data_IF_441647968744
#
_entry.id   IF_441647968744
#
_cell.length_a   1.000
_cell.length_b   1.000
_cell.length_c   1.000
_cell.angle_alpha   90.00
_cell.angle_beta   90.00
_cell.angle_gamma   90.00
#
_symmetry.space_group_name_H-M   'P 1'
#
loop_
_entity.id
_entity.type
_entity.pdbx_description
1 polymer ?
#
# COMPACT_ATOMS: atom_id res chain seq x y z
N UNK A 1 -20.34 -11.49 -38.70
CA UNK A 1 -21.14 -12.15 -39.51
C UNK A 1 -21.20 -13.95 -39.68
N UNK A 2 -19.99 -14.92 -38.68
CA UNK A 2 -19.80 -16.06 -38.84
C UNK A 2 -21.40 -16.41 -38.04
N UNK A 3 -21.92 -15.82 -37.02
CA UNK A 3 -23.07 -16.60 -36.54
C UNK A 3 -24.68 -16.12 -37.55
N UNK A 4 -24.37 -15.66 -38.76
CA UNK A 4 -25.68 -16.09 -39.85
C UNK A 4 -25.61 -17.71 -40.67
N UNK A 5 -24.23 -18.11 -40.62
CA UNK A 5 -24.04 -18.92 -41.47
C UNK A 5 -24.42 -20.45 -40.73
N UNK A 6 -24.74 -20.34 -39.10
CA UNK A 6 -25.30 -21.40 -38.94
C UNK A 6 -26.49 -21.54 -38.21
N UNK A 7 -26.90 -20.42 -37.91
CA UNK A 7 -28.91 -20.25 -37.53
C UNK A 7 -29.77 -20.91 -38.96
N UNK A 8 -30.34 -22.21 -38.39
CA UNK A 8 -31.51 -22.40 -39.38
C UNK A 8 -32.62 -21.71 -39.31
N UNK A 9 -33.23 -20.86 -37.68
CA UNK A 9 -34.63 -20.61 -38.13
C UNK A 9 -34.36 -18.99 -39.15
N UNK A 10 -35.21 -18.79 -39.76
CA UNK A 10 -35.44 -17.68 -40.28
C UNK A 10 -35.94 -16.16 -39.99
N UNK A 11 -36.62 -16.30 -38.92
CA UNK A 11 -37.01 -15.14 -37.55
C UNK A 11 -35.86 -14.54 -37.31
N UNK A 12 -34.94 -15.85 -36.59
CA UNK A 12 -33.96 -15.16 -35.48
C UNK A 12 -32.54 -14.45 -36.73
N UNK A 13 -32.93 -14.63 -37.85
CA UNK A 13 -31.57 -14.39 -38.16
C UNK A 13 -32.22 -12.98 -39.13
N UNK A 14 -33.42 -12.57 -39.30
CA UNK A 14 -33.85 -11.65 -39.59
C UNK A 14 -33.72 -10.40 -38.26
N UNK A 15 -33.90 -10.98 -37.55
CA UNK A 15 -33.56 -10.26 -35.86
C UNK A 15 -32.40 -9.76 -35.63
N UNK A 16 -31.17 -11.23 -36.15
CA UNK A 16 -29.83 -10.78 -36.00
C UNK A 16 -29.18 -9.72 -36.86
N UNK A 17 -29.76 -9.52 -38.24
CA UNK A 17 -29.50 -8.82 -39.11
C UNK A 17 -29.79 -6.86 -38.56
N UNK A 18 -31.31 -7.07 -37.92
CA UNK A 18 -31.78 -5.94 -37.64
C UNK A 18 -30.62 -5.68 -36.33
N UNK A 19 -30.68 -6.26 -35.76
CA UNK A 19 -29.57 -5.78 -34.39
C UNK A 19 -27.87 -5.54 -35.15
N UNK A 20 -27.39 -6.01 -35.92
CA UNK A 20 -26.43 -5.86 -36.62
C UNK A 20 -26.37 -4.39 -37.00
N UNK A 21 -27.24 -4.41 -38.04
CA UNK A 21 -27.56 -2.98 -38.69
C UNK A 21 -27.55 -1.58 -37.00
N UNK A 22 -28.13 -2.25 -36.18
CA UNK A 22 -28.49 -0.73 -34.90
C UNK A 22 -27.01 -0.87 -34.55
N UNK A 23 -26.17 -1.42 -34.52
CA UNK A 23 -24.82 -1.52 -33.65
C UNK A 23 -23.94 -1.14 -34.81
N UNK A 24 -24.04 -1.09 -36.01
CA UNK A 24 -23.46 -0.35 -37.08
C UNK A 24 -23.45 1.14 -37.15
N UNK A 25 -24.58 1.56 -37.57
CA UNK A 25 -25.65 2.78 -37.12
C UNK A 25 -24.74 3.07 -35.65
N UNK A 26 -24.35 2.82 -34.55
CA UNK A 26 -24.83 3.23 -33.47
C UNK A 26 -22.68 3.59 -33.60
N UNK A 27 -22.04 2.90 -34.08
CA UNK A 27 -20.83 2.91 -34.54
C UNK A 27 -20.02 4.08 -35.70
N UNK A 28 -20.83 4.08 -36.65
CA UNK A 28 -21.00 5.80 -37.29
C UNK A 28 -21.04 7.26 -36.76
N UNK A 29 -21.84 6.92 -35.82
CA UNK A 29 -22.67 7.64 -34.78
C UNK A 29 -21.44 8.18 -34.15
N UNK A 30 -20.73 7.25 -33.42
CA UNK A 30 -19.70 7.57 -32.21
C UNK A 30 -18.41 7.86 -33.38
N UNK A 31 -18.18 7.15 -33.95
CA UNK A 31 -17.05 7.78 -35.12
C UNK A 31 -17.02 9.23 -35.19
N UNK A 32 -18.29 9.47 -35.71
CA UNK A 32 -17.96 10.92 -36.48
C UNK A 32 -18.14 12.34 -34.94
N UNK A 33 -18.92 11.61 -33.96
CA UNK A 33 -19.17 12.02 -32.44
C UNK A 33 -17.61 12.63 -32.17
N UNK A 34 -16.44 11.38 -32.32
CA UNK A 34 -15.05 11.58 -31.97
C UNK A 34 -13.90 12.42 -33.07
N UNK A 35 -14.63 12.18 -33.97
CA UNK A 35 -14.10 13.42 -35.49
C UNK A 35 -14.37 14.61 -34.84
N UNK A 36 -15.65 15.01 -34.52
CA UNK A 36 -16.19 16.34 -34.36
C UNK A 36 -15.42 16.81 -32.91
N UNK A 37 -14.75 15.95 -31.89
CA UNK A 37 -14.15 16.05 -30.94
C UNK A 37 -12.61 15.97 -31.20
N UNK A 38 -12.06 15.65 -31.60
CA UNK A 38 -11.06 16.43 -32.24
C UNK A 38 -10.90 17.51 -33.33
N UNK A 39 -11.90 17.61 -33.92
CA UNK A 39 -11.56 19.35 -34.81
C UNK A 39 -12.10 20.55 -33.44
N UNK A 40 -12.91 20.01 -32.46
CA UNK A 40 -12.75 21.23 -31.38
C UNK A 40 -11.79 21.33 -30.60
N UNK A 41 -10.40 20.55 -30.67
CA UNK A 41 -9.33 20.73 -30.14
C UNK A 41 -8.63 21.23 -31.25
N UNK A 42 -8.82 21.69 -31.88
CA UNK A 42 -7.61 22.99 -32.88
C UNK A 42 -7.87 24.16 -32.45
N UNK A 43 -7.52 25.45 -31.77
CA UNK A 43 -8.15 27.06 -31.74
C UNK A 43 -7.80 27.29 -33.13
N UNK A 44 -8.65 27.90 -33.77
CA UNK A 44 -8.99 28.80 -34.73
C UNK A 44 -8.35 29.90 -34.52
N UNK A 45 -7.32 30.08 -34.21
CA UNK A 45 -6.68 31.99 -34.47
C UNK A 45 -7.52 33.10 -35.18
N UNK A 46 -7.86 33.59 -35.41
CA UNK A 46 -8.86 34.96 -35.83
C UNK A 46 -8.09 35.94 -36.14
N UNK A 47 -6.72 35.93 -36.66
CA UNK A 47 -6.08 37.11 -37.25
C UNK A 47 -6.73 38.16 -37.98
N UNK A 48 -7.17 39.40 -37.41
CA UNK A 48 -7.30 40.80 -37.81
C UNK A 48 -5.87 41.40 -38.08
N UNK A 49 -6.10 41.67 -39.20
CA UNK A 49 -4.49 42.50 -40.30
C UNK A 49 -3.37 42.39 -40.01
N UNK A 50 -3.25 42.23 -41.20
CA UNK A 50 -2.09 43.33 -41.84
C UNK A 50 -0.47 42.85 -42.54
N UNK A 51 0.01 42.97 -43.01
CA UNK A 51 1.04 43.21 -43.84
C UNK A 51 2.33 41.70 -43.77
N UNK A 52 2.74 41.73 -44.99
CA UNK A 52 4.14 40.86 -44.84
C UNK A 52 5.12 41.47 -45.17
N UNK A 53 5.90 41.02 -44.23
CA UNK A 53 7.48 40.70 -44.86
C UNK A 53 8.18 39.27 -44.43
N UNK A 54 9.16 39.17 -45.17
CA UNK A 54 9.68 37.84 -45.55
C UNK A 54 11.27 38.48 -44.66
N UNK A 55 11.68 37.05 -43.89
CA UNK A 55 12.65 37.15 -43.38
C UNK A 55 12.77 35.73 -42.82
N UNK A 56 14.05 34.49 -43.69
CA UNK A 56 14.61 33.85 -43.18
C UNK A 56 14.82 33.39 -41.99
N UNK A 57 14.78 32.56 -40.80
CA UNK A 57 15.55 31.87 -39.99
C UNK A 57 15.25 30.59 -39.08
N UNK A 58 15.66 29.59 -39.97
CA UNK A 58 15.42 28.12 -39.15
C UNK A 58 15.90 27.84 -37.99
N UNK A 59 14.70 27.67 -36.87
CA UNK A 59 14.75 27.37 -35.44
C UNK A 59 13.97 26.79 -35.33
N UNK A 60 14.05 25.66 -35.04
CA UNK A 60 12.80 24.44 -34.16
C UNK A 60 12.36 24.69 -33.28
N UNK A 61 11.12 24.70 -33.27
CA UNK A 61 10.36 25.44 -31.30
C UNK A 61 9.11 24.60 -31.10
N UNK A 62 9.25 23.33 -31.74
CA UNK A 62 7.96 22.82 -31.97
C UNK A 62 7.76 21.51 -30.82
N UNK A 63 9.29 21.38 -30.51
CA UNK A 63 8.99 20.03 -29.55
C UNK A 63 9.08 20.27 -28.01
N UNK A 64 9.22 21.40 -27.55
CA UNK A 64 9.35 22.19 -26.23
C UNK A 64 7.91 21.93 -25.85
N UNK A 65 6.72 22.33 -26.39
CA UNK A 65 5.20 22.59 -25.97
C UNK A 65 4.33 21.31 -25.79
N UNK A 66 4.74 20.14 -26.41
CA UNK A 66 4.20 18.94 -26.72
C UNK A 66 4.82 18.05 -25.12
N UNK A 67 6.31 18.51 -24.77
CA UNK A 67 6.96 17.44 -23.53
C UNK A 67 6.05 18.26 -22.37
N UNK A 68 5.88 19.37 -22.49
CA UNK A 68 5.09 20.25 -21.22
C UNK A 68 3.90 20.04 -20.84
N UNK A 69 3.05 19.15 -22.06
CA UNK A 69 1.75 18.82 -21.65
C UNK A 69 1.58 17.37 -21.16
N UNK A 70 2.35 16.64 -21.74
CA UNK A 70 2.59 15.56 -21.52
C UNK A 70 3.16 14.96 -19.89
N UNK A 71 4.15 15.49 -20.03
CA UNK A 71 4.67 15.84 -18.46
C UNK A 71 3.90 16.26 -16.97
N UNK A 72 2.74 17.11 -18.15
CA UNK A 72 1.90 17.36 -16.68
C UNK A 72 0.56 16.26 -16.87
N UNK A 73 0.16 15.75 -17.90
CA UNK A 73 -0.29 14.62 -17.53
C UNK A 73 0.37 13.10 -16.81
N UNK A 74 1.80 12.97 -17.13
CA UNK A 74 2.08 12.18 -16.01
C UNK A 74 2.12 12.52 -14.76
N UNK A 75 1.86 13.81 -14.12
CA UNK A 75 2.50 14.52 -13.11
C UNK A 75 0.87 14.33 -12.47
N UNK A 76 -0.07 14.40 -13.05
CA UNK A 76 -1.52 14.67 -12.79
C UNK A 76 -1.68 12.63 -12.54
N UNK A 77 -1.51 11.68 -13.22
CA UNK A 77 -1.12 10.18 -13.37
C UNK A 77 -0.68 9.95 -12.00
N UNK A 78 0.37 10.48 -11.76
CA UNK A 78 1.05 10.36 -10.83
C UNK A 78 0.78 10.99 -9.20
N UNK A 79 -0.09 12.33 -9.23
CA UNK A 79 -0.41 12.99 -8.25
C UNK A 79 -1.64 11.65 -7.54
N UNK A 80 -1.88 10.80 -8.69
CA UNK A 80 -3.57 10.46 -8.28
C UNK A 80 -2.66 9.05 -7.95
N UNK A 81 -1.80 8.59 -8.29
CA UNK A 81 -1.50 7.04 -7.87
C UNK A 81 -0.12 7.25 -6.67
N UNK A 82 0.23 8.44 -6.68
CA UNK A 82 1.01 8.90 -5.23
C UNK A 82 0.39 8.99 -4.10
N UNK A 83 0.62 8.63 -2.87
CA UNK A 83 0.19 9.12 -1.91
C UNK A 83 1.05 10.18 -1.11
N UNK A 84 1.25 11.18 -1.32
CA UNK A 84 1.97 12.25 -0.98
C UNK A 84 1.03 13.21 0.59
N UNK A 85 1.09 12.19 0.77
CA UNK A 85 0.55 12.44 2.66
C UNK A 85 1.30 12.30 3.48
N UNK A 86 1.59 13.34 4.73
CA UNK A 86 2.17 12.84 5.72
C UNK A 86 1.52 11.71 6.78
N UNK A 87 1.75 10.51 6.74
CA UNK A 87 1.24 9.57 7.39
C UNK A 87 1.33 10.06 8.75
N UNK A 88 0.45 9.75 9.81
CA UNK A 88 0.50 9.93 11.11
C UNK A 88 0.82 8.55 12.27
N UNK A 89 1.44 7.98 11.70
CA UNK A 89 2.49 6.70 12.10
C UNK A 89 3.78 7.26 13.27
N UNK A 90 3.39 6.72 14.67
CA UNK A 90 4.61 7.20 15.06
C UNK A 90 5.50 5.94 15.52
N UNK A 91 6.55 6.52 15.85
CA UNK A 91 7.89 5.26 16.71
C UNK A 91 6.95 4.33 17.61
N UNK A 92 6.52 5.20 18.49
CA UNK A 92 5.50 4.29 19.44
C UNK A 92 4.49 3.26 19.26
N UNK A 93 4.28 3.98 17.79
CA UNK A 93 3.12 2.94 17.60
C UNK A 93 3.14 1.45 16.71
N UNK A 94 4.88 1.86 16.48
CA UNK A 94 5.31 0.25 15.74
C UNK A 94 5.86 -0.72 17.24
N UNK A 95 5.27 -1.96 17.53
CA UNK A 95 5.72 -2.57 18.43
C UNK A 95 7.22 -3.57 18.23
N UNK A 96 8.27 -3.31 19.11
CA UNK A 96 9.57 -3.93 18.26
C UNK A 96 10.23 -3.56 17.84
N UNK A 97 10.96 -4.48 16.87
CA UNK A 97 12.01 -3.84 15.94
C UNK A 97 13.14 -2.67 16.55
N UNK A 98 13.49 -3.06 17.33
CA UNK A 98 14.30 -1.87 17.92
C UNK A 98 15.77 -1.58 17.33
N UNK A 99 16.03 -2.51 16.78
CA UNK A 99 17.43 -2.84 15.72
C UNK A 99 16.83 -2.14 14.24
N UNK A 100 16.24 -2.40 13.90
CA UNK A 100 15.54 -2.10 12.56
C UNK A 100 14.89 -0.24 12.85
N UNK A 101 14.48 -0.06 13.92
CA UNK A 101 14.02 1.60 14.42
C UNK A 101 15.38 2.31 14.29
N UNK A 102 16.39 1.55 14.69
CA UNK A 102 17.87 2.33 14.96
C UNK A 102 18.44 2.61 13.85
N UNK A 103 18.56 1.84 13.15
CA UNK A 103 19.22 1.93 11.65
C UNK A 103 18.83 2.65 10.73
N UNK A 104 17.02 2.46 10.89
CA UNK A 104 16.28 3.80 10.06
C UNK A 104 16.39 4.85 10.73
N UNK A 105 16.75 5.36 12.04
CA UNK A 105 16.71 6.43 12.61
C UNK A 105 18.33 6.55 12.72
N UNK A 106 19.21 6.43 12.13
CA UNK A 106 20.32 6.66 11.80
C UNK A 106 20.34 7.36 10.48
N UNK A 107 19.81 5.83 9.24
CA UNK A 107 19.95 6.10 8.02
C UNK A 107 19.06 7.24 7.42
N UNK A 108 17.98 7.58 8.12
CA UNK A 108 17.23 8.88 7.96
C UNK A 108 16.70 10.05 8.44
N UNK A 109 16.96 9.78 9.68
CA UNK A 109 16.69 11.15 10.47
C UNK A 109 17.70 11.72 10.94
N UNK A 110 19.17 11.06 10.76
CA UNK A 110 20.26 11.65 11.37
C UNK A 110 20.31 12.52 9.98
N UNK A 111 20.84 12.28 8.94
CA UNK A 111 21.31 13.32 7.66
C UNK A 111 20.44 14.54 7.66
N UNK A 112 19.45 14.02 7.93
CA UNK A 112 18.36 15.94 8.20
C UNK A 112 18.68 16.54 9.54
N UNK A 113 18.58 15.95 10.52
CA UNK A 113 18.65 16.68 11.31
C UNK A 113 19.87 17.49 11.81
N UNK A 114 21.13 16.44 11.73
CA UNK A 114 22.67 16.88 12.18
C UNK A 114 23.62 16.74 10.07
N UNK A 115 23.16 18.14 9.53
CA UNK A 115 23.77 17.59 7.83
C UNK A 115 25.05 17.74 7.97
N UNK A 116 25.36 18.59 8.95
CA UNK A 116 26.83 18.97 9.09
C UNK A 116 27.91 17.51 9.23
N UNK A 117 27.24 16.19 9.65
CA UNK A 117 28.22 15.14 10.10
C UNK A 117 28.27 14.26 8.81
N UNK A 118 27.58 14.97 7.69
CA UNK A 118 27.55 13.87 6.61
C UNK A 118 28.71 14.88 5.51
N UNK A 119 29.50 15.29 5.54
CA UNK A 119 30.76 16.11 4.94
C UNK A 119 31.68 15.27 4.37
N UNK A 120 32.26 15.41 3.11
CA UNK A 120 33.65 14.60 2.30
C UNK A 120 33.26 13.06 2.30
N UNK A 121 33.09 12.00 2.96
CA UNK A 121 33.40 10.73 2.41
C UNK A 121 32.06 10.22 3.24
N UNK A 122 31.52 10.87 4.18
CA UNK A 122 30.46 10.33 4.74
C UNK A 122 29.25 10.79 4.19
N UNK A 123 28.83 9.99 4.09
CA UNK A 123 27.80 10.56 2.76
C UNK A 123 26.55 9.32 2.86
N UNK A 124 25.30 10.12 3.25
CA UNK A 124 24.05 9.19 3.78
C UNK A 124 23.52 8.10 2.83
N UNK A 125 22.93 7.41 3.46
CA UNK A 125 22.81 5.73 2.76
C UNK A 125 21.17 6.69 1.76
N UNK A 126 21.89 5.90 0.26
CA UNK A 126 20.51 6.28 -0.47
C UNK A 126 19.54 4.92 -0.94
N UNK A 127 20.08 3.54 -0.25
CA UNK A 127 18.80 2.54 -0.45
C UNK A 127 18.79 1.90 0.57
N UNK A 128 17.61 1.98 1.04
CA UNK A 128 17.36 0.78 1.97
C UNK A 128 16.70 -0.21 1.70
N UNK A 129 16.67 -1.36 2.03
CA UNK A 129 15.97 -2.71 1.29
C UNK A 129 15.25 -3.16 2.64
N UNK A 130 13.97 -2.99 3.24
CA UNK A 130 12.82 -3.93 3.76
C UNK A 130 12.86 -4.62 3.84
N UNK A 131 13.39 -6.18 4.42
CA UNK A 131 12.92 -7.79 3.67
C UNK A 131 12.26 -8.31 5.00
N UNK A 132 11.60 -9.45 5.02
CA UNK A 132 11.43 -10.47 5.97
C UNK A 132 9.60 -10.84 5.79
N UNK A 133 9.46 -12.10 5.96
CA UNK A 133 7.96 -12.80 6.10
C UNK A 133 6.35 -11.46 5.91
N UNK A 134 5.72 -12.03 5.67
CA UNK A 134 4.21 -11.08 4.89
C UNK A 134 3.75 -10.52 6.37
N UNK A 135 3.24 -9.42 6.48
CA UNK A 135 2.44 -9.19 7.88
C UNK A 135 2.95 -8.73 9.13
N UNK A 136 4.46 -8.12 8.74
CA UNK A 136 5.68 -7.84 9.60
C UNK A 136 5.61 -6.04 9.94
N UNK A 137 4.58 -5.90 9.13
CA UNK A 137 4.58 -4.42 9.25
C UNK A 137 5.74 -3.99 8.39
N UNK A 138 6.12 -4.01 7.49
CA UNK A 138 7.67 -3.41 6.54
C UNK A 138 6.77 -1.76 6.11
N UNK A 139 6.02 -2.00 5.55
CA UNK A 139 5.29 -0.75 5.27
C UNK A 139 5.07 -0.18 6.16
N UNK A 140 4.10 -0.46 7.27
CA UNK A 140 3.91 0.70 8.79
C UNK A 140 5.04 1.12 9.51
N UNK A 141 6.38 0.14 9.10
CA UNK A 141 7.58 1.37 9.77
C UNK A 141 7.86 2.00 8.58
N UNK A 142 7.48 1.75 7.23
CA UNK A 142 8.15 3.34 6.43
C UNK A 142 6.86 4.17 6.28
N UNK A 143 6.39 4.18 6.55
CA UNK A 143 5.08 5.43 7.40
C UNK A 143 5.65 6.14 8.63
N UNK A 144 6.11 4.98 9.40
CA UNK A 144 6.56 5.72 10.86
C UNK A 144 7.72 6.49 10.52
N UNK A 145 8.51 6.01 9.41
CA UNK A 145 10.37 6.93 9.26
C UNK A 145 9.35 8.34 8.49
N UNK A 146 8.27 8.31 7.67
CA UNK A 146 8.05 9.30 7.09
C UNK A 146 7.66 10.53 7.74
N UNK A 147 6.57 10.08 9.09
CA UNK A 147 5.84 10.95 9.81
C UNK A 147 6.93 11.44 10.41
N UNK A 148 8.19 10.86 10.79
CA UNK A 148 9.20 10.96 11.87
C UNK A 148 10.50 12.28 11.16
N UNK A 149 10.70 11.83 9.76
CA UNK A 149 11.51 12.38 9.63
C UNK A 149 10.95 13.79 8.50
N UNK A 150 9.48 14.20 9.22
CA UNK A 150 8.67 15.50 8.71
C UNK A 150 9.26 15.78 6.79
N UNK A 151 9.17 14.55 6.37
CA UNK A 151 9.77 14.32 4.48
C UNK A 151 8.66 14.05 3.54
N UNK A 152 8.91 14.38 2.88
CA UNK A 152 7.81 14.20 1.44
C UNK A 152 7.54 12.89 1.37
N UNK A 153 6.92 12.05 1.48
CA UNK A 153 6.49 10.36 1.19
C UNK A 153 5.74 9.90 -0.20
N UNK A 154 6.79 9.38 -0.81
CA UNK A 154 6.07 9.31 -2.28
C UNK A 154 5.57 7.73 -2.19
N UNK A 155 4.56 7.21 -1.73
CA UNK A 155 4.48 5.63 -1.44
C UNK A 155 3.70 5.21 -2.96
N UNK A 156 4.66 4.02 -3.41
CA UNK A 156 4.19 3.46 -5.04
C UNK A 156 4.57 2.05 -4.67
N UNK A 157 3.46 1.31 -5.21
CA UNK A 157 3.23 -0.09 -5.62
C UNK A 157 4.12 -0.19 -7.11
N UNK A 158 4.28 -1.60 -7.24
CA UNK A 158 5.19 -2.70 -8.19
C UNK A 158 4.19 -2.32 -9.24
N UNK A 159 3.20 -2.65 -9.03
CA UNK A 159 1.65 -2.13 -10.15
C UNK A 159 1.79 -0.88 -10.66
N UNK A 160 1.34 -0.06 -9.74
CA UNK A 160 1.25 1.48 -10.40
C UNK A 160 2.41 2.10 -10.95
N UNK A 161 3.46 1.36 -11.53
CA UNK A 161 4.79 1.89 -11.99
C UNK A 161 4.78 0.83 -13.48
N UNK A 162 3.73 0.00 -13.70
CA UNK A 162 3.74 -0.64 -14.86
C UNK A 162 2.44 -0.40 -15.72
N UNK A 163 2.58 0.52 -16.77
CA UNK A 163 1.24 0.73 -18.17
C UNK A 163 1.07 0.33 -19.09
N UNK A 164 0.20 -0.17 -19.94
CA UNK A 164 -0.21 -0.66 -20.37
C UNK A 164 0.20 -0.13 -22.22
N UNK A 165 0.69 1.37 -22.32
CA UNK A 165 1.71 1.76 -22.97
C UNK A 165 3.06 1.81 -23.26
N UNK A 166 3.55 1.62 -24.14
CA UNK A 166 4.79 1.59 -24.58
C UNK A 166 5.91 2.67 -24.19
N UNK A 167 6.61 2.38 -23.52
CA UNK A 167 7.68 3.69 -22.93
C UNK A 167 6.87 4.37 -22.22
N UNK A 168 5.77 4.64 -21.75
CA UNK A 168 5.22 5.53 -20.68
C UNK A 168 5.61 5.49 -19.15
N UNK A 169 5.91 3.82 -18.76
CA UNK A 169 6.41 3.47 -17.64
C UNK A 169 7.35 4.11 -17.40
N UNK A 170 8.26 4.22 -18.15
CA UNK A 170 9.77 4.25 -18.11
C UNK A 170 9.87 6.51 -17.57
N UNK A 171 9.10 6.74 -18.67
CA UNK A 171 8.54 8.13 -18.01
C UNK A 171 7.63 8.40 -16.69
N UNK A 172 7.29 7.58 -16.16
CA UNK A 172 6.49 7.70 -15.03
C UNK A 172 8.10 7.61 -14.29
N UNK A 173 8.77 6.51 -14.35
CA UNK A 173 9.79 6.07 -13.20
C UNK A 173 10.49 7.77 -12.91
N UNK A 174 11.03 8.00 -14.44
CA UNK A 174 12.02 9.20 -14.49
C UNK A 174 11.05 10.39 -13.99
N UNK A 175 9.50 10.23 -13.92
CA UNK A 175 8.86 11.41 -13.53
C UNK A 175 8.52 11.73 -11.75
N UNK A 176 8.77 10.26 -11.34
CA UNK A 176 8.74 9.96 -10.01
C UNK A 176 10.10 10.44 -9.44
N UNK A 177 11.05 10.15 -9.38
CA UNK A 177 12.59 10.60 -9.52
C UNK A 177 12.49 12.09 -9.17
N UNK A 178 12.00 12.67 -10.29
CA UNK A 178 12.59 14.33 -10.53
C UNK A 178 11.10 15.13 -9.66
N UNK A 179 9.71 14.24 -9.36
CA UNK A 179 9.39 15.01 -8.22
C UNK A 179 9.84 14.95 -6.80
N UNK A 180 10.63 13.35 -6.44
CA UNK A 180 10.92 13.40 -5.72
C UNK A 180 12.81 14.74 -5.28
N UNK A 181 13.13 14.80 -6.32
CA UNK A 181 14.34 15.79 -6.08
C UNK A 181 13.78 17.32 -6.49
N UNK A 182 12.27 17.43 -6.58
CA UNK A 182 11.64 18.85 -6.24
C UNK A 182 11.62 19.00 -5.17
N UNK A 183 10.80 18.03 -4.11
CA UNK A 183 10.32 17.98 -3.14
C UNK A 183 11.32 18.25 -1.89
N UNK A 184 12.57 17.96 -2.28
CA UNK A 184 13.95 17.32 -1.09
C UNK A 184 13.81 18.29 0.44
N UNK A 185 13.87 17.31 1.35
CA UNK A 185 13.55 15.96 1.61
C UNK A 185 12.90 15.49 1.01
N UNK A 186 12.95 14.12 0.61
CA UNK A 186 12.03 13.30 0.17
C UNK A 186 11.98 11.95 0.12
N UNK A 187 11.37 10.78 0.34
CA UNK A 187 11.14 9.31 0.44
C UNK A 187 10.56 8.79 -0.51
N UNK A 188 11.30 8.17 -1.09
CA UNK A 188 10.34 7.19 -2.06
C UNK A 188 10.29 6.24 -1.43
N UNK A 189 9.21 5.49 -1.39
CA UNK A 189 8.53 3.80 -0.73
C UNK A 189 8.02 3.20 -2.16
N UNK A 190 9.01 2.29 -2.01
CA UNK A 190 8.60 1.30 -3.13
C UNK A 190 7.97 -0.66 -2.59
N UNK A 191 6.98 -0.44 -2.42
CA UNK A 191 6.32 -1.52 -1.47
C UNK A 191 6.43 -2.86 -3.02
N UNK A 192 6.58 -4.31 -2.61
CA UNK A 192 6.63 -5.30 -3.26
C UNK A 192 7.75 -4.87 -4.38
N UNK A 193 8.80 -4.58 -4.12
CA UNK A 193 10.13 -4.57 -5.19
C UNK A 193 10.32 -5.77 -5.95
N UNK A 194 9.95 -6.85 -5.42
CA UNK A 194 10.47 -8.11 -5.93
C UNK A 194 9.35 -8.57 -7.31
N UNK A 195 8.37 -7.87 -7.53
CA UNK A 195 7.54 -7.87 -8.87
C UNK A 195 8.03 -7.51 -9.77
N UNK A 196 8.65 -5.84 -9.60
CA UNK A 196 9.53 -5.16 -10.56
C UNK A 196 10.78 -5.45 -10.67
N UNK A 197 11.46 -6.16 -10.06
CA UNK A 197 12.89 -6.56 -9.79
C UNK A 197 13.30 -7.89 -9.55
N UNK A 198 12.75 -9.00 -10.32
CA UNK A 198 13.11 -10.17 -10.51
C UNK A 198 14.24 -10.40 -11.18
N UNK A 199 15.01 -11.82 -11.33
CA UNK A 199 16.05 -11.86 -11.90
C UNK A 199 15.91 -11.99 -13.58
N UNK A 200 16.99 -11.47 -14.33
CA UNK A 200 16.78 -11.33 -15.34
C UNK A 200 17.11 -12.97 -16.20
N UNK A 201 15.63 -13.13 -16.61
CA UNK A 201 15.36 -14.02 -17.41
C UNK A 201 14.15 -14.22 -18.81
N UNK A 202 14.28 -15.72 -19.42
CA UNK A 202 14.10 -15.87 -20.50
C UNK A 202 12.17 -15.94 -20.86
N UNK A 203 11.53 -15.60 -19.52
CA UNK A 203 10.09 -14.94 -19.47
C UNK A 203 9.87 -13.70 -18.82
N UNK A 204 10.91 -13.04 -18.85
CA UNK A 204 10.83 -11.45 -18.33
C UNK A 204 10.03 -10.82 -19.92
N UNK A 205 8.74 -10.02 -19.31
CA UNK A 205 8.08 -8.84 -20.39
C UNK A 205 9.53 -7.95 -20.96
N UNK A 206 9.61 -7.53 -22.09
CA UNK A 206 10.82 -6.35 -22.40
C UNK A 206 10.13 -5.29 -21.84
N UNK A 207 8.91 -4.78 -21.27
CA UNK A 207 8.58 -3.58 -20.73
C UNK A 207 9.22 -3.80 -19.52
N UNK A 208 9.05 -4.83 -18.46
CA UNK A 208 10.08 -4.85 -16.75
C UNK A 208 11.36 -4.80 -17.10
N UNK A 209 11.62 -5.18 -18.37
CA UNK A 209 13.46 -5.03 -18.51
C UNK A 209 13.57 -3.46 -18.72
N UNK A 210 13.10 -2.97 -19.02
CA UNK A 210 13.09 -1.36 -19.75
C UNK A 210 12.72 -0.43 -17.99
N UNK A 211 11.80 -0.75 -17.71
CA UNK A 211 11.77 0.41 -16.09
C UNK A 211 12.84 0.03 -14.99
N UNK A 212 13.26 -1.34 -14.94
CA UNK A 212 14.01 -2.08 -14.16
C UNK A 212 15.83 -1.05 -14.29
N UNK A 213 15.88 -1.02 -15.91
CA UNK A 213 16.69 -0.43 -16.31
C UNK A 213 16.58 1.33 -15.68
N UNK A 214 15.58 1.24 -15.90
CA UNK A 214 15.29 3.06 -15.78
C UNK A 214 15.34 3.20 -14.16
N UNK A 215 15.15 2.41 -13.71
CA UNK A 215 15.12 2.38 -11.72
C UNK A 215 16.57 2.49 -11.78
N UNK A 216 17.83 1.29 -12.17
CA UNK A 216 18.60 1.62 -11.45
C UNK A 216 19.59 2.53 -12.10
N UNK A 217 19.34 3.35 -13.35
CA UNK A 217 19.76 4.79 -13.87
C UNK A 217 19.53 5.67 -13.07
N UNK A 218 17.92 6.04 -12.35
CA UNK A 218 17.46 6.79 -11.65
C UNK A 218 18.26 6.73 -10.24
N UNK A 219 18.67 5.13 -9.70
CA UNK A 219 18.85 5.03 -8.46
C UNK A 219 20.28 5.68 -8.27
N UNK A 220 21.20 5.05 -9.44
CA UNK A 220 22.35 5.83 -9.23
C UNK A 220 22.90 7.30 -9.58
N UNK A 221 21.71 7.46 -9.79
CA UNK A 221 21.53 9.32 -10.14
C UNK A 221 22.88 9.79 -10.98
N UNK A 222 22.83 8.79 -12.22
CA UNK A 222 24.17 9.65 -13.50
C UNK A 222 23.20 10.60 -13.91
N UNK A 223 24.29 11.95 -13.65
CA UNK A 223 24.10 13.25 -14.31
C UNK A 223 22.89 14.15 -13.47
N UNK A 224 22.71 13.60 -12.24
CA UNK A 224 21.82 14.39 -11.54
C UNK A 224 21.66 14.00 -9.88
N UNK A 225 22.02 15.22 -9.20
CA UNK A 225 22.12 15.58 -7.57
C UNK A 225 21.00 14.56 -7.34
N UNK A 226 21.41 13.43 -6.43
CA UNK A 226 20.55 12.66 -5.55
C UNK A 226 20.44 13.08 -4.37
N UNK A 227 21.44 13.96 -3.65
CA UNK A 227 21.00 14.21 -2.22
C UNK A 227 20.00 14.79 -1.85
N UNK A 228 19.48 14.43 -0.54
CA UNK A 228 17.86 14.44 -0.18
C UNK A 228 16.91 13.39 -0.59
N UNK A 229 17.63 12.85 -1.65
CA UNK A 229 16.49 11.75 -1.94
C UNK A 229 16.88 9.95 -1.11
N UNK A 230 15.74 9.51 -0.38
CA UNK A 230 15.97 8.01 0.20
C UNK A 230 14.81 7.55 -0.51
N UNK A 231 15.68 6.02 -1.37
CA UNK A 231 14.83 4.57 -1.94
C UNK A 231 14.37 3.92 -0.52
N UNK A 232 13.39 3.76 0.09
CA UNK A 232 12.79 2.50 0.68
C UNK A 232 12.24 1.51 -0.54
N UNK A 233 12.44 0.33 -0.46
CA UNK A 233 11.72 -0.92 -0.90
C UNK A 233 11.55 -2.02 0.12
N UNK A 234 10.37 -2.39 -0.02
CA UNK A 234 10.10 -3.80 1.00
C UNK A 234 9.86 -4.79 0.01
N UNK A 235 9.96 -6.04 0.30
CA UNK A 235 9.75 -7.20 -0.18
C UNK A 235 9.88 -8.26 0.76
N UNK A 236 8.74 -9.62 0.31
CA UNK A 236 8.38 -10.51 1.47
C UNK A 236 9.74 -11.61 0.50
N UNK A 237 10.04 -11.68 -0.74
CA UNK A 237 11.03 -12.82 -1.09
C UNK A 237 12.21 -12.08 -1.51
N UNK A 238 13.00 -11.92 -0.31
CA UNK A 238 14.59 -11.29 -1.14
C UNK A 238 15.26 -12.35 -1.98
N UNK A 239 15.08 -13.14 -1.69
CA UNK A 239 16.18 -14.39 -3.05
C UNK A 239 15.64 -13.98 -4.74
N UNK A 240 14.64 -13.53 -4.76
CA UNK A 240 14.07 -13.64 -6.38
C UNK A 240 14.42 -12.26 -6.69
N UNK A 241 15.04 -11.36 -5.65
CA UNK A 241 15.73 -9.74 -6.36
C UNK A 241 17.15 -10.07 -7.19
N UNK A 242 16.62 -8.97 -7.94
CA UNK A 242 17.86 -8.96 -8.85
C UNK A 242 19.23 -8.52 -8.61
N UNK A 243 20.40 -8.89 -9.08
CA UNK A 243 21.60 -8.88 -8.09
C UNK A 243 22.47 -7.22 -8.36
N UNK A 244 22.12 -6.83 -9.17
CA UNK A 244 21.81 -5.27 -9.70
C UNK A 244 21.59 -4.38 -8.81
N UNK A 245 20.13 -4.77 -8.13
CA UNK A 245 18.98 -4.24 -7.81
C UNK A 245 19.47 -4.24 -6.30
N UNK A 246 19.94 -5.42 -5.71
CA UNK A 246 20.53 -6.01 -4.54
C UNK A 246 21.44 -5.37 -4.23
N UNK A 247 22.35 -4.74 -5.08
CA UNK A 247 23.34 -3.74 -5.37
C UNK A 247 23.38 -2.66 -4.63
N UNK A 248 22.30 -1.59 -5.20
CA UNK A 248 21.95 -0.49 -5.20
C UNK A 248 21.08 -0.22 -3.49
N UNK A 249 20.69 -1.04 -2.92
CA UNK A 249 19.94 -0.96 -1.75
C UNK A 249 21.33 -1.34 -1.08
N UNK A 250 21.95 -0.18 -0.22
CA UNK A 250 23.18 -0.76 0.68
C UNK A 250 23.07 -0.94 2.11
N UNK A 251 21.80 -0.72 2.55
CA UNK A 251 21.45 -1.05 3.28
C UNK A 251 20.30 -2.31 3.23
N UNK A 252 20.28 -3.76 4.11
CA UNK A 252 19.04 -4.02 4.09
C UNK A 252 19.09 -4.89 5.57
N UNK A 253 17.32 -4.64 5.95
CA UNK A 253 17.25 -4.54 7.20
C UNK A 253 15.62 -5.92 6.99
N UNK A 254 16.54 -6.62 8.39
CA UNK A 254 15.25 -7.82 8.04
C UNK A 254 14.50 -7.12 9.24
N UNK A 255 12.94 -7.47 8.66
CA UNK A 255 12.11 -7.66 9.89
C UNK A 255 11.72 -9.22 10.06
N UNK A 256 12.01 -9.09 11.56
CA UNK A 256 11.84 -10.85 11.64
C UNK A 256 10.29 -10.72 12.40
N UNK A 257 10.08 -11.79 12.75
CA UNK A 257 8.10 -11.82 13.77
C UNK A 257 8.72 -11.26 14.65
N UNK A 258 7.58 -11.02 15.51
CA UNK A 258 7.54 -9.92 16.53
C UNK A 258 8.05 -11.15 17.81
N UNK A 259 8.87 -11.01 18.79
CA UNK A 259 9.18 -11.16 20.12
C UNK A 259 8.01 -11.09 20.84
N UNK A 260 7.65 -11.91 21.97
CA UNK A 260 7.23 -11.97 23.29
C UNK A 260 6.85 -10.29 23.63
N UNK A 261 7.97 -9.52 23.92
CA UNK A 261 7.14 -8.33 24.38
C UNK A 261 6.22 -7.37 23.57
N UNK A 262 7.03 -7.62 21.73
CA UNK A 262 6.29 -7.29 21.10
C UNK A 262 4.79 -7.25 20.81
N UNK A 263 4.58 -8.88 20.44
CA UNK A 263 2.92 -9.43 20.66
C UNK A 263 2.78 -8.44 22.00
N UNK A 264 3.02 -8.82 22.94
CA UNK A 264 2.07 -8.37 24.03
C UNK A 264 1.93 -6.87 24.14
N UNK A 265 2.53 -5.67 22.91
CA UNK A 265 2.45 -4.59 22.99
C UNK A 265 1.25 -4.39 21.39
N UNK A 266 1.38 -5.43 20.84
CA UNK A 266 0.65 -5.20 19.73
C UNK A 266 -0.78 -5.73 20.31
N UNK A 267 -1.24 -6.53 20.97
CA UNK A 267 -2.33 -6.74 21.46
C UNK A 267 -2.78 -5.55 21.99
N UNK A 268 -2.00 -4.75 22.68
CA UNK A 268 -2.52 -3.58 23.84
C UNK A 268 -2.57 -2.74 22.60
N UNK A 269 -1.99 -2.64 22.15
CA UNK A 269 -2.19 -1.27 20.77
C UNK A 269 -3.47 -2.03 19.79
N UNK A 270 -3.76 -2.60 19.64
CA UNK A 270 -5.04 -3.54 18.69
C UNK A 270 -6.58 -3.45 19.64
N UNK A 271 -6.20 -3.44 20.55
CA UNK A 271 -7.61 -3.63 21.74
C UNK A 271 -8.03 -1.60 21.54
N UNK A 272 -6.69 -1.37 21.59
CA UNK A 272 -7.21 0.36 21.73
C UNK A 272 -7.60 1.09 22.88
N UNK A 273 -8.90 2.07 22.75
CA UNK A 273 -10.06 2.41 23.91
C UNK A 273 -10.98 1.28 24.14
N UNK A 274 -10.98 0.15 23.43
CA UNK A 274 -12.19 -0.45 23.56
C UNK A 274 -12.17 -1.12 25.27
N UNK A 275 -13.25 -0.62 26.01
CA UNK A 275 -13.20 -1.17 26.87
C UNK A 275 -13.01 -2.95 27.21
N UNK A 276 -12.10 -3.34 27.80
CA UNK A 276 -12.26 -4.66 28.18
C UNK A 276 -11.49 -4.94 29.64
N UNK A 277 -11.96 -6.02 30.48
CA UNK A 277 -11.29 -6.75 31.47
C UNK A 277 -10.04 -7.24 31.66
N UNK A 278 -9.86 -6.87 31.07
CA UNK A 278 -8.31 -7.80 30.56
C UNK A 278 -7.03 -6.95 31.34
N UNK A 279 -5.98 -7.67 32.24
CA UNK A 279 -4.84 -7.20 32.47
C UNK A 279 -3.40 -7.16 31.88
N UNK A 280 -2.68 -6.38 32.34
CA UNK A 280 -1.00 -7.19 32.09
C UNK A 280 -1.00 -8.93 32.06
N UNK A 281 -1.47 -9.42 33.09
CA UNK A 281 -0.61 -10.84 32.86
C UNK A 281 -1.78 -11.58 31.80
N UNK A 282 -2.98 -10.75 31.26
CA UNK A 282 -3.77 -11.76 30.49
C UNK A 282 -2.90 -11.29 29.18
N UNK A 283 -2.38 -10.06 28.70
CA UNK A 283 -1.79 -9.76 27.59
C UNK A 283 -0.61 -10.72 27.58
N UNK A 284 0.13 -10.91 28.41
CA UNK A 284 1.15 -11.74 28.36
C UNK A 284 1.07 -12.84 28.04
N UNK A 285 0.06 -14.08 28.48
CA UNK A 285 -0.55 -14.95 28.25
C UNK A 285 -0.72 -15.21 26.96
N UNK A 286 -1.50 -14.09 26.36
CA UNK A 286 -2.08 -14.51 24.92
C UNK A 286 -0.91 -14.12 23.81
N UNK A 287 0.05 -13.50 24.36
CA UNK A 287 1.42 -13.76 23.38
C UNK A 287 2.60 -14.55 23.47
N UNK A 288 2.09 -15.25 24.53
CA UNK A 288 2.52 -16.50 24.77
C UNK A 288 2.20 -17.53 24.04
N UNK A 289 0.62 -17.55 23.81
CA UNK A 289 -0.32 -18.53 23.43
C UNK A 289 0.56 -18.50 21.68
N UNK A 290 0.08 -16.76 21.21
CA UNK A 290 0.45 -16.41 19.61
C UNK A 290 2.26 -16.60 19.28
N UNK A 291 2.74 -17.38 19.57
CA UNK A 291 3.90 -18.09 19.30
C UNK A 291 3.77 -18.02 17.94
N UNK A 292 4.38 -17.50 16.77
CA UNK A 292 5.17 -17.66 15.80
C UNK A 292 3.88 -16.41 14.71
N UNK A 293 3.01 -16.14 15.45
CA UNK A 293 1.88 -15.18 14.54
C UNK A 293 2.71 -14.30 14.12
N UNK A 294 2.35 -13.63 13.12
CA UNK A 294 2.90 -12.03 11.95
C UNK A 294 1.71 -11.24 13.09
N UNK A 295 2.18 -9.63 12.78
CA UNK A 295 1.41 -8.67 13.25
C UNK A 295 -0.01 -8.30 12.90
N UNK A 296 0.13 -8.94 11.55
CA UNK A 296 -1.43 -9.01 10.91
C UNK A 296 -1.75 -10.11 11.43
N UNK A 297 -1.46 -11.33 11.63
CA UNK A 297 -2.48 -12.41 12.30
C UNK A 297 -3.17 -11.89 13.60
N UNK A 298 -2.69 -11.18 14.56
CA UNK A 298 -2.43 -10.47 16.05
C UNK A 298 -3.70 -9.71 15.74
N UNK A 299 -3.35 -8.85 14.73
CA UNK A 299 -4.70 -7.90 14.41
C UNK A 299 -6.26 -8.63 14.03
N UNK A 300 -6.10 -9.68 13.05
CA UNK A 300 -7.03 -10.98 12.59
C UNK A 300 -8.03 -11.16 14.09
N UNK A 301 -7.03 -11.55 14.96
CA UNK A 301 -7.00 -12.48 15.89
C UNK A 301 -7.64 -11.30 16.79
N UNK A 302 -7.50 -10.41 17.25
CA UNK A 302 -8.00 -9.16 18.19
C UNK A 302 -9.41 -8.71 17.58
N UNK A 303 -9.17 -8.76 15.71
CA UNK A 303 -10.60 -7.83 15.88
C UNK A 303 -11.57 -9.22 15.78
N UNK A 304 -11.26 -10.50 15.50
CA UNK A 304 -12.42 -11.79 16.29
C UNK A 304 -12.80 -11.91 17.19
N UNK A 305 -12.03 -11.26 18.31
CA UNK A 305 -12.29 -11.34 19.44
C UNK A 305 -13.07 -9.84 19.74
N UNK A 306 -12.68 -8.93 19.19
CA UNK A 306 -13.70 -7.69 19.18
C UNK A 306 -15.29 -7.91 18.65
N UNK A 307 -15.42 -9.03 17.62
CA UNK A 307 -16.77 -9.06 17.39
C UNK A 307 -17.35 -10.71 18.45
N UNK A 308 -16.54 -10.86 19.52
CA UNK A 308 -17.72 -11.87 20.23
C UNK A 308 -18.45 -11.53 21.18
N UNK A 309 -18.90 -10.13 21.29
CA UNK A 309 -19.90 -9.70 21.93
C UNK A 309 -20.52 -9.18 21.21
N UNK A 310 -20.69 -8.75 20.01
CA UNK A 310 -21.53 -8.57 18.81
C UNK A 310 -22.46 -10.02 18.44
N UNK A 311 -21.44 -11.54 18.44
CA UNK A 311 -21.92 -12.85 18.22
C UNK A 311 -23.12 -13.04 19.62
N UNK A 312 -22.48 -12.91 20.75
CA UNK A 312 -23.44 -12.85 21.76
C UNK A 312 -24.93 -12.32 21.94
N UNK A 313 -24.91 -10.84 21.68
CA UNK A 313 -25.83 -10.51 21.67
C UNK A 313 -27.04 -11.13 20.28
N UNK A 314 -26.40 -11.47 19.06
CA UNK A 314 -27.29 -12.07 18.11
C UNK A 314 -27.39 -13.57 18.03
N UNK A 315 -26.71 -14.12 19.11
CA UNK A 315 -27.35 -15.34 19.24
C UNK A 315 -28.02 -15.64 20.74
N UNK A 316 -28.40 -14.27 21.55
CA UNK A 316 -29.29 -14.10 22.88
C UNK A 316 -30.06 -14.50 22.66
N UNK A 317 -30.96 -15.13 23.83
CA UNK A 317 -32.34 -15.34 23.61
C UNK A 317 -33.33 -14.40 24.82
N UNK A 318 -32.13 -13.99 25.51
CA UNK A 318 -32.80 -13.62 27.15
C UNK A 318 -31.85 -12.51 27.24
N UNK A 319 -32.23 -11.56 27.58
CA UNK A 319 -31.95 -9.92 27.91
C UNK A 319 -32.45 -9.45 29.89
N UNK A 320 -31.41 -9.29 30.22
CA UNK A 320 -31.55 -8.58 31.50
C UNK A 320 -31.17 -6.68 31.62
N UNK A 321 -32.07 -5.72 32.58
CA UNK A 321 -32.01 -4.76 32.88
C UNK A 321 -30.72 -4.44 33.74
N UNK A 322 -29.62 -3.46 33.43
CA UNK A 322 -28.76 -3.10 34.20
C UNK A 322 -28.49 -1.45 34.30
N UNK A 323 -28.75 -0.78 35.27
CA UNK A 323 -28.40 0.78 35.14
C UNK A 323 -26.91 0.70 35.11
N UNK A 324 -26.67 1.44 34.40
CA UNK A 324 -25.38 2.20 33.77
C UNK A 324 -25.56 3.73 33.53
N UNK A 325 -24.68 4.24 34.75
CA UNK A 325 -24.39 5.74 34.77
C UNK A 325 -25.88 6.52 34.90
N UNK A 326 -26.84 5.94 35.86
CA UNK A 326 -28.38 6.04 36.18
C UNK A 326 -29.19 6.07 34.54
N UNK A 327 -28.42 5.68 33.57
CA UNK A 327 -29.84 4.67 32.69
C UNK A 327 -30.17 3.35 32.53
N UNK A 328 -31.08 2.98 32.37
CA UNK A 328 -31.52 2.01 32.35
C UNK A 328 -30.86 0.98 30.72
N UNK A 329 -29.85 0.22 30.90
CA UNK A 329 -29.74 -0.57 29.47
C UNK A 329 -30.22 -1.57 29.28
N UNK A 330 -30.12 -2.63 28.56
CA UNK A 330 -30.27 -4.10 28.30
C UNK A 330 -28.70 -4.67 27.72
N UNK A 331 -28.93 -6.15 28.59
CA UNK A 331 -27.66 -6.70 28.38
C UNK A 331 -27.87 -8.41 28.03
N UNK A 332 -27.58 -8.90 27.31
CA UNK A 332 -27.67 -10.45 26.94
C UNK A 332 -27.62 -11.07 28.44
N UNK A 333 -28.14 -12.31 28.69
CA UNK A 333 -28.35 -12.58 30.25
C UNK A 333 -28.15 -14.44 30.22
N UNK A 334 -28.26 -15.37 30.83
CA UNK A 334 -28.32 -16.74 30.67
C UNK A 334 -30.21 -16.32 31.21
N UNK A 335 -31.22 -17.88 30.85
CA UNK A 335 -32.05 -17.94 30.75
C UNK A 335 -32.45 -18.22 32.25
N UNK A 336 -31.30 -18.79 33.17
CA UNK A 336 -32.09 -18.98 34.61
C UNK A 336 -31.93 -17.46 35.33
N UNK A 337 -31.25 -16.43 34.98
CA UNK A 337 -31.03 -15.28 35.70
C UNK A 337 -31.97 -14.39 35.95
N UNK A 338 -31.84 -14.04 37.66
CA UNK A 338 -33.17 -13.14 38.32
C UNK A 338 -33.38 -12.09 36.96
N UNK A 339 -34.71 -11.17 36.62
CA UNK A 339 -35.04 -10.45 35.66
C UNK A 339 -34.60 -10.63 34.31
N UNK A 340 -34.39 -11.69 33.71
CA UNK A 340 -33.78 -12.37 32.84
C UNK A 340 -35.10 -12.13 31.68
N UNK A 341 -36.02 -11.26 30.39
CA UNK A 341 -36.74 -11.41 29.62
C UNK A 341 -36.60 -12.08 28.02
N UNK A 342 -37.17 -13.02 27.81
CA UNK A 342 -36.74 -13.57 26.44
C UNK A 342 -37.58 -12.67 25.13
N UNK A 343 -36.58 -12.29 24.50
CA UNK A 343 -36.56 -10.99 23.70
C UNK A 343 -35.71 -11.31 22.97
N UNK A 344 -35.59 -10.80 21.40
CA UNK A 344 -34.77 -10.87 20.21
C UNK A 344 -34.17 -9.45 20.18
N UNK A 345 -32.72 -9.18 20.12
CA UNK A 345 -31.56 -7.79 19.50
C UNK A 345 -32.56 -7.09 18.95
N UNK A 346 -32.97 -7.76 18.22
CA UNK A 346 -34.42 -6.73 17.15
C UNK A 346 -35.25 -5.92 17.29
N UNK A 347 -35.29 -6.36 18.91
CA UNK A 347 -36.60 -5.52 19.41
C UNK A 347 -35.68 -4.79 20.72
N UNK A 348 -34.81 -4.03 20.72
CA UNK A 348 -33.73 -3.40 21.38
C UNK A 348 -33.42 -2.09 20.86
N UNK A 349 -33.23 -1.02 21.46
CA UNK A 349 -33.35 0.44 20.54
C UNK A 349 -31.27 0.01 20.87
N UNK A 350 -31.09 1.40 19.77
CA UNK A 350 -29.54 0.89 19.56
C UNK A 350 -28.96 2.01 21.26
N UNK A 351 -29.46 2.76 21.58
CA UNK A 351 -29.51 3.66 22.41
C UNK A 351 -29.80 2.87 24.17
N UNK A 352 -30.37 1.83 23.98
CA UNK A 352 -30.48 0.89 25.27
C UNK A 352 -30.02 -0.38 25.37
N UNK A 353 -28.98 -0.75 24.06
CA UNK A 353 -28.07 -1.86 24.09
C UNK A 353 -26.78 -1.72 25.09
N UNK A 354 -26.72 -2.12 25.54
CA UNK A 354 -25.15 -2.58 26.42
C UNK A 354 -24.96 -3.46 25.64
N UNK A 355 -23.30 -3.35 24.93
CA UNK A 355 -23.04 -4.56 24.71
C UNK A 355 -22.12 -5.71 26.14
N UNK A 356 -22.05 -6.83 26.07
CA UNK A 356 -21.01 -7.47 26.63
C UNK A 356 -19.78 -7.05 27.16
N UNK A 357 -19.18 -7.41 27.97
CA UNK A 357 -17.88 -7.02 28.23
C UNK A 357 -16.93 -7.97 27.27
N UNK A 358 -15.76 -7.67 27.32
CA UNK A 358 -14.63 -8.03 26.48
C UNK A 358 -13.79 -8.95 27.50
N UNK A 359 -13.85 -10.31 27.67
CA UNK A 359 -13.32 -11.17 28.63
C UNK A 359 -11.60 -12.12 27.85
N UNK A 360 -11.28 -12.22 28.65
CA UNK A 360 -9.88 -13.37 28.01
C UNK A 360 -10.36 -14.00 27.30
N UNK A 361 -11.64 -14.76 27.66
CA UNK A 361 -11.80 -16.18 27.15
C UNK A 361 -12.31 -16.00 25.47
N UNK A 362 -12.35 -14.82 25.37
CA UNK A 362 -13.30 -14.38 24.34
C UNK A 362 -11.80 -14.17 22.89
N UNK A 363 -10.83 -13.69 23.36
CA UNK A 363 -9.23 -13.72 22.95
C UNK A 363 -8.69 -15.12 22.91
N UNK A 364 -8.81 -15.84 23.69
CA UNK A 364 -8.32 -17.27 23.88
C UNK A 364 -8.92 -18.02 22.52
N UNK A 365 -10.43 -17.79 22.77
CA UNK A 365 -11.14 -18.33 21.37
C UNK A 365 -10.61 -17.96 20.01
N UNK A 366 -10.42 -16.77 19.82
CA UNK A 366 -10.12 -15.94 18.51
C UNK A 366 -8.47 -16.78 18.19
N UNK A 367 -7.66 -16.50 19.10
CA UNK A 367 -6.28 -16.80 18.93
C UNK A 367 -6.12 -18.68 18.73
N UNK A 368 -7.02 -19.69 19.58
CA UNK A 368 -7.00 -20.84 19.29
C UNK A 368 -7.40 -20.84 17.43
N UNK A 369 -8.62 -20.19 17.01
CA UNK A 369 -9.45 -20.32 16.11
C UNK A 369 -8.63 -19.71 15.39
N UNK A 370 -7.76 -18.98 14.64
CA UNK A 370 -6.50 -18.63 14.37
C UNK A 370 -5.40 -19.49 13.86
N UNK A 371 -4.89 -19.66 12.83
CA UNK A 371 -3.82 -19.99 12.64
C UNK A 371 -2.45 -19.55 12.20
N UNK A 372 -1.46 -19.49 12.55
CA UNK A 372 -0.19 -18.89 11.98
C UNK A 372 -0.10 -18.64 10.79
N UNK A 373 -0.13 -17.31 9.36
CA UNK A 373 -0.01 -17.27 7.94
C UNK A 373 1.50 -17.50 7.59
N UNK A 374 2.19 -17.53 8.46
CA UNK A 374 4.16 -17.65 8.17
C UNK A 374 4.46 -19.20 8.48
N UNK A 375 5.01 -19.50 7.06
CA UNK A 375 5.37 -21.26 6.82
C UNK A 375 7.06 -21.03 8.00
N UNK A 376 7.28 -22.23 8.13
CA UNK A 376 8.97 -22.75 8.84
C UNK A 376 9.82 -22.82 7.41
N UNK A 377 8.81 -22.72 6.40
CA UNK A 377 10.21 -22.72 5.60
C UNK A 377 10.82 -21.49 4.80
N UNK A 378 9.51 -20.31 5.06
CA UNK A 378 9.46 -19.31 4.69
C UNK A 378 10.27 -18.71 5.67
N UNK A 379 10.27 -18.65 6.81
CA UNK A 379 11.45 -18.48 7.97
C UNK A 379 12.95 -19.01 7.96
N UNK A 380 12.87 -19.95 7.30
CA UNK A 380 13.99 -20.73 7.22
C UNK A 380 14.87 -19.92 5.80
N UNK A 381 14.19 -20.04 4.90
CA UNK A 381 14.51 -18.63 3.98
C UNK A 381 15.28 -17.52 3.96
N UNK A 382 13.91 -16.91 4.80
CA UNK A 382 14.60 -15.70 5.23
C UNK A 382 15.81 -15.34 6.36
N UNK A 383 16.05 -16.64 7.05
CA UNK A 383 17.31 -16.63 7.61
C UNK A 383 18.81 -17.31 6.96
N UNK A 384 18.22 -17.99 5.80
CA UNK A 384 19.75 -18.28 5.12
C UNK A 384 20.18 -17.30 4.68
N UNK A 385 18.95 -16.26 3.65
CA UNK A 385 19.14 -15.53 2.94
C UNK A 385 19.86 -14.05 3.98
N UNK A 386 19.00 -13.94 5.42
CA UNK A 386 20.39 -13.32 6.03
C UNK A 386 21.36 -13.54 6.44
N UNK A 387 21.84 -14.48 6.19
CA UNK A 387 22.77 -15.17 6.86
C UNK A 387 23.92 -14.96 6.11
N UNK A 388 23.65 -14.86 4.22
CA UNK A 388 24.35 -14.86 3.25
C UNK A 388 24.24 -13.15 2.88
N UNK A 389 23.38 -12.44 2.91
CA UNK A 389 23.05 -10.88 2.54
C UNK A 389 22.75 -9.60 3.84
N UNK A 390 22.27 -10.42 4.25
CA UNK A 390 21.40 -9.67 5.56
C UNK A 390 22.79 -8.53 6.04
N UNK A 391 22.72 -6.50 6.52
CA UNK A 391 23.18 -6.32 6.91
C UNK A 391 23.40 -6.35 8.91
N UNK A 392 24.42 -6.71 8.97
CA UNK A 392 25.10 -6.99 10.57
C UNK A 392 24.04 -5.53 11.50
N UNK A 393 23.42 -6.16 12.71
CA UNK A 393 22.62 -5.21 13.71
C UNK A 393 21.19 -4.95 13.06
N UNK A 394 20.77 -6.00 12.46
CA UNK A 394 18.85 -6.25 12.38
C UNK A 394 18.12 -7.41 13.24
#
# INVERSE_FOLDING_TARGET
>A
MLALKWEKNPKSKEMIRAKTGEYLDRAEKLKTHLEATESRKKPSAVGANGKVAQGSGKGDKNEDDNEDADSKKLRNALAGAILSDKPNVKWEDVAGLESAKEALKEAVILPIKFPHLFTGKRQPWKGILLYGPPGTGKSYLAKAVATEANSTFFSVSSSDLVSKWMGESERLVKQLFNMARENKPAIIFIDEVDALCGPRGEGESEASRRIKTELLVQMDGVGKDSRGVLILGATNIPWQLDAAIRRRFQRRVHISLPDINARVKMFMLAVGQTPCEMTQADYRTLAEMSEGYSGSDISIAVQDALMQPIRKIQTATHYKKVLVEGQEKVTPCSPGDAGAMEMSWTNVEADQLLEPPLVLKDFIKAVRNSRPTVSQEDLQRNSEWTKEFGSEGA
#
